data_IF_088516852871
#
_entry.id   IF_088516852871
#
_cell.length_a   1.000
_cell.length_b   1.000
_cell.length_c   1.000
_cell.angle_alpha   90.00
_cell.angle_beta   90.00
_cell.angle_gamma   90.00
#
_symmetry.space_group_name_H-M   'P 1'
#
loop_
_entity.id
_entity.type
_entity.pdbx_description
1 polymer ?
#
# COMPACT_ATOMS: atom_id res chain seq x y z
N UNK A 1 -10.27 -15.74 -2.22
CA UNK A 1 -11.53 -15.44 -2.13
C UNK A 1 -11.30 -13.60 -2.35
N UNK A 2 -10.97 -12.93 -1.25
CA UNK A 2 -10.81 -11.91 -0.79
C UNK A 2 -9.67 -11.09 -2.17
N UNK A 3 -8.51 -11.10 -2.19
CA UNK A 3 -7.72 -10.94 -2.90
C UNK A 3 -8.22 -10.41 -4.13
N UNK A 4 -9.11 -11.38 -5.05
CA UNK A 4 -9.39 -11.75 -6.48
C UNK A 4 -10.72 -10.27 -5.91
N UNK A 5 -11.80 -10.41 -5.09
CA UNK A 5 -12.56 -9.04 -5.13
C UNK A 5 -11.95 -7.47 -4.89
N UNK A 6 -10.45 -7.47 -4.21
CA UNK A 6 -9.92 -6.33 -4.61
C UNK A 6 -9.50 -5.94 -5.83
N UNK A 7 -8.97 -7.19 -6.22
CA UNK A 7 -8.30 -6.76 -7.83
C UNK A 7 -9.92 -6.20 -8.72
N UNK A 8 -11.23 -7.20 -8.64
CA UNK A 8 -12.22 -6.81 -9.23
C UNK A 8 -12.77 -5.29 -8.78
N UNK A 9 -12.28 -4.74 -7.76
CA UNK A 9 -12.77 -3.14 -7.69
C UNK A 9 -12.31 -2.69 -8.09
N UNK A 10 -10.72 -2.79 -7.88
CA UNK A 10 -9.83 -1.91 -8.80
C UNK A 10 -10.06 -1.98 -9.76
N UNK A 11 -10.19 -3.00 -11.16
CA UNK A 11 -10.79 -3.09 -12.36
C UNK A 11 -11.39 -2.47 -12.66
N UNK A 12 -12.72 -2.13 -11.67
CA UNK A 12 -14.26 -1.36 -11.94
C UNK A 12 -13.83 0.28 -12.03
N UNK A 13 -12.58 0.63 -11.36
CA UNK A 13 -12.65 1.95 -10.70
C UNK A 13 -12.00 2.97 -11.80
N UNK A 14 -10.52 1.74 -11.89
CA UNK A 14 -9.67 2.53 -12.99
C UNK A 14 -9.33 1.94 -14.55
N UNK A 15 -10.06 2.45 -14.88
CA UNK A 15 -9.85 1.52 -16.61
C UNK A 15 -8.72 2.14 -17.32
N UNK A 16 -8.30 3.87 -17.19
CA UNK A 16 -7.07 4.39 -18.12
C UNK A 16 -5.76 4.00 -16.95
N UNK A 17 -4.47 3.52 -17.51
CA UNK A 17 -3.24 3.93 -16.85
C UNK A 17 -3.17 4.93 -15.99
N UNK A 18 -2.53 5.41 -14.80
CA UNK A 18 -2.22 6.54 -14.19
C UNK A 18 -3.02 5.83 -12.76
N UNK A 19 -3.32 6.97 -11.93
CA UNK A 19 -3.59 7.13 -10.72
C UNK A 19 -5.23 7.27 -10.33
N UNK A 20 -5.99 6.93 -9.89
CA UNK A 20 -7.21 7.42 -9.55
C UNK A 20 -7.38 7.72 -7.87
N UNK A 21 -7.98 9.06 -7.14
CA UNK A 21 -8.34 9.13 -6.26
C UNK A 21 -9.41 8.28 -5.47
N UNK A 22 -9.46 7.56 -4.60
CA UNK A 22 -10.94 7.11 -3.93
C UNK A 22 -11.49 8.16 -3.12
N UNK A 23 -12.86 8.05 -3.10
CA UNK A 23 -13.45 9.13 -1.97
C UNK A 23 -12.62 8.94 -0.19
N UNK A 24 -11.78 8.24 -0.15
CA UNK A 24 -11.22 8.24 1.18
C UNK A 24 -9.91 9.25 0.56
N UNK A 25 -9.59 9.76 1.77
CA UNK A 25 -8.64 11.08 1.86
C UNK A 25 -7.07 10.06 2.04
N UNK A 26 -6.03 10.06 0.67
CA UNK A 26 -5.02 9.58 1.10
C UNK A 26 -4.81 7.93 0.33
N UNK A 27 -5.99 7.62 0.21
CA UNK A 27 -6.16 6.66 -0.59
C UNK A 27 -6.32 6.44 -2.37
N UNK A 28 -5.19 6.13 -3.03
CA UNK A 28 -5.13 5.91 -4.55
C UNK A 28 -5.19 5.03 -4.97
N UNK A 29 -5.82 4.51 -6.45
CA UNK A 29 -5.81 3.26 -6.87
C UNK A 29 -4.99 3.68 -8.08
N UNK A 30 -4.20 2.61 -8.48
CA UNK A 30 -3.27 2.85 -9.98
C UNK A 30 -3.28 1.26 -10.74
N UNK A 31 -3.23 1.70 -11.66
CA UNK A 31 -3.13 0.94 -13.20
C UNK A 31 -1.86 1.31 -13.87
N UNK A 32 -1.00 0.34 -14.22
CA UNK A 32 -0.01 0.71 -15.34
C UNK A 32 0.01 -0.44 -16.07
N UNK A 33 0.03 -0.40 -17.83
CA UNK A 33 -0.06 -1.45 -18.69
C UNK A 33 1.46 -0.86 -19.46
N UNK A 34 1.88 -0.08 -19.20
CA UNK A 34 2.98 -0.07 -20.47
C UNK A 34 4.44 -0.10 -19.48
N UNK A 35 5.64 -0.86 -19.79
CA UNK A 35 7.02 -0.93 -19.14
C UNK A 35 7.71 0.11 -18.59
N UNK A 36 7.43 0.34 -17.13
CA UNK A 36 8.68 1.83 -17.51
C UNK A 36 9.49 1.09 -16.41
N UNK A 37 10.67 1.77 -16.74
CA UNK A 37 12.11 1.19 -16.20
C UNK A 37 12.17 2.29 -14.92
N UNK A 38 12.92 1.96 -13.90
CA UNK A 38 13.03 2.53 -12.75
C UNK A 38 13.79 3.90 -13.05
N UNK A 39 13.11 4.54 -12.33
CA UNK A 39 13.49 6.46 -12.49
C UNK A 39 13.50 6.92 -11.04
N UNK A 40 14.77 8.07 -10.81
CA UNK A 40 14.29 8.29 -9.52
C UNK A 40 12.95 9.33 -8.88
N UNK A 41 13.26 8.91 -8.19
CA UNK A 41 11.28 9.51 -7.19
C UNK A 41 11.34 9.33 -6.00
N UNK A 42 11.05 10.28 -5.25
CA UNK A 42 10.48 10.24 -3.47
C UNK A 42 9.42 9.78 -2.84
N UNK A 43 9.20 8.63 -2.46
CA UNK A 43 8.54 7.97 -1.71
C UNK A 43 8.16 8.89 -0.67
N UNK A 44 7.22 8.92 -0.30
CA UNK A 44 6.40 9.36 0.85
C UNK A 44 5.81 8.63 1.54
N UNK A 45 5.80 8.59 3.27
CA UNK A 45 5.38 7.95 3.92
C UNK A 45 3.59 6.87 3.65
N UNK A 46 4.22 5.99 3.57
CA UNK A 46 2.68 5.49 2.62
C UNK A 46 2.90 3.91 2.87
N UNK A 47 1.82 2.79 2.66
CA UNK A 47 1.74 1.35 1.84
C UNK A 47 1.51 1.45 0.55
N UNK A 48 2.15 0.43 -0.27
CA UNK A 48 1.91 -0.11 -1.44
C UNK A 48 1.87 -1.08 -1.46
N UNK A 49 0.20 -1.72 -2.01
CA UNK A 49 -0.37 -2.87 -2.08
C UNK A 49 -0.31 -3.42 -3.53
N UNK A 50 0.06 -4.16 -4.24
CA UNK A 50 -0.37 -4.76 -4.98
C UNK A 50 -1.06 -6.38 -5.23
N UNK A 51 -1.97 -6.11 -6.52
CA UNK A 51 -2.88 -7.18 -6.42
C UNK A 51 -2.75 -7.92 -7.85
N UNK A 52 -2.17 -7.34 -8.79
CA UNK A 52 -1.86 -8.14 -9.82
C UNK A 52 -0.32 -6.94 -10.48
N UNK A 53 0.32 -7.57 -11.52
CA UNK A 53 1.98 -7.80 -11.57
C UNK A 53 2.99 -7.50 -10.88
N UNK A 54 4.12 -6.85 -10.99
CA UNK A 54 4.82 -7.18 -9.90
C UNK A 54 5.64 -5.16 -9.89
N UNK A 55 5.74 -5.16 -9.22
CA UNK A 55 6.90 -3.89 -9.05
C UNK A 55 8.26 -3.68 -8.61
N UNK A 56 8.67 -2.55 -9.13
CA UNK A 56 10.34 -2.73 -8.57
C UNK A 56 11.02 -1.28 -7.75
N UNK A 57 11.95 -1.61 -7.21
CA UNK A 57 12.20 -0.91 -6.55
C UNK A 57 13.85 -1.04 -6.50
N UNK A 58 14.82 0.08 -6.63
CA UNK A 58 16.15 0.08 -6.31
C UNK A 58 16.33 0.86 -5.26
N UNK A 59 17.11 0.64 -4.01
CA UNK A 59 17.39 1.10 -2.63
C UNK A 59 18.92 1.09 -2.82
N UNK A 60 19.53 1.85 -2.31
CA UNK A 60 20.84 1.65 -1.77
C UNK A 60 21.73 1.33 -2.84
N UNK A 61 21.06 0.66 -4.25
CA UNK A 61 21.82 0.63 -5.38
C UNK A 61 21.41 -1.33 -5.18
N UNK A 62 20.35 -2.09 -4.40
CA UNK A 62 20.09 -3.31 -4.46
C UNK A 62 18.60 -3.53 -4.65
N UNK A 63 18.62 -4.31 -5.76
CA UNK A 63 16.88 -4.39 -6.33
C UNK A 63 16.12 -5.13 -5.75
N UNK A 64 14.74 -4.39 -6.09
CA UNK A 64 13.87 -5.02 -4.66
C UNK A 64 12.33 -5.33 -5.87
N UNK A 65 12.48 -6.90 -6.14
CA UNK A 65 10.93 -6.91 -6.72
C UNK A 65 10.22 -7.85 -5.69
N UNK A 66 8.66 -7.07 -6.04
CA UNK A 66 7.49 -7.39 -5.36
C UNK A 66 6.32 -7.71 -5.48
N UNK A 67 5.59 -8.25 -5.87
CA UNK A 67 4.21 -8.81 -6.40
C UNK A 67 3.11 -8.89 -4.89
N UNK A 68 2.04 -9.88 -5.67
CA UNK A 68 0.66 -9.40 -4.38
C UNK A 68 1.07 -10.67 -2.99
N UNK A 69 2.20 -11.11 -2.71
CA UNK A 69 3.12 -11.62 -1.96
C UNK A 69 2.96 -10.90 -0.77
N UNK A 70 3.56 -9.62 -0.94
CA UNK A 70 4.41 -8.72 -0.20
C UNK A 70 3.31 -7.36 -0.42
N UNK A 71 3.24 -6.57 0.82
CA UNK A 71 3.32 -4.98 0.32
C UNK A 71 4.25 -4.38 1.08
N UNK A 72 4.54 -2.81 -0.04
CA UNK A 72 5.52 -2.21 0.81
C UNK A 72 5.14 -1.04 2.00
N UNK A 73 6.06 -1.32 2.75
CA UNK A 73 5.41 -0.09 4.07
C UNK A 73 6.87 0.71 3.79
N UNK A 74 6.53 2.05 3.39
CA UNK A 74 7.61 3.57 3.63
C UNK A 74 6.98 3.97 4.85
N UNK A 75 7.71 4.13 5.65
CA UNK A 75 7.32 5.30 7.31
C UNK A 75 8.31 6.32 6.98
N UNK A 76 8.94 6.98 5.94
CA UNK A 76 9.80 7.87 6.06
C UNK A 76 9.58 8.49 4.38
N UNK A 77 10.12 9.87 4.58
CA UNK A 77 10.34 10.45 3.03
C UNK A 77 11.61 10.46 2.66
N UNK A 78 11.65 9.34 1.56
CA UNK A 78 13.32 9.13 1.22
C UNK A 78 13.51 8.77 -0.76
N UNK A 79 14.46 9.24 -1.21
CA UNK A 79 14.31 9.21 -2.35
C UNK A 79 14.98 7.40 -2.95
N UNK A 80 14.28 6.96 -3.86
CA UNK A 80 14.20 5.79 -4.20
C UNK A 80 13.90 5.16 -5.88
N UNK A 81 14.95 4.41 -6.32
CA UNK A 81 14.55 4.96 -8.01
C UNK A 81 13.14 3.47 -8.03
N UNK A 82 12.55 3.90 -8.82
CA UNK A 82 11.04 2.53 -8.79
C UNK A 82 10.70 2.59 -10.69
N UNK A 83 10.14 1.26 -10.95
CA UNK A 83 9.95 1.26 -11.97
C UNK A 83 8.63 -0.24 -12.31
N UNK A 84 8.22 -0.05 -13.04
CA UNK A 84 7.21 -1.47 -13.62
C UNK A 84 7.74 -2.19 -14.40
N UNK A 85 9.10 -2.89 -15.11
CA UNK A 85 9.30 -3.28 -16.11
C UNK A 85 8.69 -4.38 -16.50
N UNK A 86 8.33 -5.60 -16.20
CA UNK A 86 6.99 -6.19 -16.22
C UNK A 86 5.73 -5.96 -16.71
N UNK A 87 5.35 -4.71 -16.29
CA UNK A 87 4.37 -4.54 -16.67
C UNK A 87 3.81 -4.71 -18.31
N UNK A 88 2.46 -4.77 -18.83
CA UNK A 88 1.86 -4.83 -20.13
C UNK A 88 0.49 -5.19 -20.11
N UNK A 89 -0.38 -4.88 -21.23
CA UNK A 89 -1.89 -5.23 -21.10
C UNK A 89 -2.22 -6.38 -20.85
N UNK A 90 -1.48 -7.53 -20.86
CA UNK A 90 -1.49 -8.69 -20.61
C UNK A 90 -1.14 -9.07 -18.95
N UNK A 91 -0.25 -8.39 -18.57
CA UNK A 91 0.19 -8.66 -16.87
C UNK A 91 0.16 -6.87 -16.82
N UNK A 92 -0.69 -6.32 -16.37
CA UNK A 92 -0.86 -4.99 -15.47
C UNK A 92 -0.48 -4.90 -13.97
N UNK A 93 -0.20 -3.86 -13.89
CA UNK A 93 0.34 -3.83 -12.26
C UNK A 93 -0.68 -3.16 -11.81
N UNK A 94 -1.59 -3.59 -10.96
CA UNK A 94 -2.59 -3.63 -10.36
C UNK A 94 -2.40 -3.29 -8.97
N UNK A 95 -2.85 -1.97 -8.27
CA UNK A 95 -2.75 -1.86 -6.78
C UNK A 95 -2.96 -0.27 -6.16
N UNK A 96 -3.13 -0.48 -4.67
CA UNK A 96 -3.26 0.59 -3.82
C UNK A 96 -2.27 1.10 -3.27
N UNK A 97 -2.18 2.73 -3.76
CA UNK A 97 -0.97 3.35 -2.77
C UNK A 97 -1.99 4.19 -1.63
N UNK A 98 -1.63 4.19 -0.84
CA UNK A 98 -2.53 4.43 1.07
C UNK A 98 -1.19 5.27 1.70
N UNK A 99 -1.77 6.76 1.71
CA UNK A 99 -0.79 7.51 2.51
C UNK A 99 -0.57 7.32 4.28
N UNK A 100 0.50 7.24 4.67
CA UNK A 100 0.58 7.43 5.82
C UNK A 100 0.42 8.49 6.88
N UNK A 101 -0.57 8.81 7.53
CA UNK A 101 -0.63 9.71 8.29
C UNK A 101 0.29 9.29 9.74
N UNK A 102 1.56 9.64 9.67
CA UNK A 102 2.73 9.52 10.96
C UNK A 102 1.88 9.60 12.65
N UNK A 103 1.16 10.97 12.92
CA UNK A 103 0.25 10.94 13.89
C UNK A 103 -0.57 9.85 14.39
N UNK A 104 -1.24 9.25 13.01
CA UNK A 104 -2.02 8.24 14.12
C UNK A 104 -1.47 7.09 13.82
N UNK A 105 0.02 7.12 13.04
CA UNK A 105 1.01 5.34 13.29
C UNK A 105 1.36 5.55 14.78
N UNK A 106 1.92 6.39 15.29
CA UNK A 106 2.41 6.87 16.27
C UNK A 106 1.65 6.20 17.48
N UNK A 107 0.11 7.20 17.16
CA UNK A 107 -0.28 6.91 18.57
C UNK A 107 -0.62 5.26 18.64
N UNK A 108 -0.87 4.72 16.98
CA UNK A 108 -1.48 2.83 17.31
C UNK A 108 -0.42 2.27 17.46
N UNK A 109 0.73 3.16 17.43
CA UNK A 109 2.17 2.29 18.24
C UNK A 109 2.00 2.15 19.80
N UNK A 110 2.00 3.51 20.12
CA UNK A 110 1.82 3.46 21.32
C UNK A 110 0.74 2.71 22.15
N UNK A 111 -0.57 2.30 21.77
CA UNK A 111 -1.86 1.42 22.28
C UNK A 111 -1.28 0.35 22.19
N UNK A 112 -0.40 -0.24 21.27
CA UNK A 112 -0.25 -1.63 21.04
C UNK A 112 0.43 -1.83 21.89
N UNK A 113 1.80 -0.80 22.43
CA UNK A 113 2.48 -1.44 23.21
C UNK A 113 1.99 -1.33 24.59
N UNK A 114 1.36 -0.28 24.98
CA UNK A 114 0.31 -0.59 26.45
C UNK A 114 -0.29 -1.56 26.51
N UNK A 115 -1.25 -2.11 25.43
CA UNK A 115 -2.22 -2.77 25.48
C UNK A 115 -1.27 -4.81 25.04
N UNK A 116 -0.02 -4.77 24.67
CA UNK A 116 0.67 -5.73 24.72
C UNK A 116 1.66 -5.95 26.07
N UNK A 117 1.66 -4.86 26.41
CA UNK A 117 3.22 -4.79 27.45
C UNK A 117 4.43 -4.73 27.36
N UNK A 118 4.87 -5.09 25.95
CA UNK A 118 5.74 -5.44 25.23
C UNK A 118 6.26 -4.18 24.10
N UNK A 119 7.90 -3.79 24.85
CA UNK A 119 8.49 -2.91 23.70
C UNK A 119 8.79 -3.57 22.74
N UNK A 120 8.42 -3.50 21.57
CA UNK A 120 8.65 -4.33 20.33
C UNK A 120 10.02 -3.93 19.94
N UNK A 121 11.11 -4.69 20.12
CA UNK A 121 12.26 -4.27 19.23
C UNK A 121 12.22 -3.99 18.02
N UNK A 122 12.99 -3.30 17.58
CA UNK A 122 12.98 -3.24 15.91
C UNK A 122 13.94 -4.69 15.71
N UNK A 123 12.89 -5.42 14.78
CA UNK A 123 13.39 -6.05 13.95
C UNK A 123 14.06 -5.55 12.59
N UNK A 124 15.56 -5.78 12.40
CA UNK A 124 16.57 -5.29 11.65
C UNK A 124 15.90 -6.07 10.34
N UNK A 125 15.67 -5.60 9.33
CA UNK A 125 15.11 -6.50 7.67
C UNK A 125 16.44 -5.67 7.05
N UNK A 126 16.20 -6.38 5.69
CA UNK A 126 17.47 -6.24 4.97
C UNK A 126 17.11 -4.66 4.20
N UNK A 127 16.28 -4.07 4.14
CA UNK A 127 15.88 -3.03 3.64
C UNK A 127 16.28 -1.78 4.36
N UNK A 128 16.62 -0.53 4.19
CA UNK A 128 17.02 0.79 4.76
C UNK A 128 16.37 1.23 5.78
N UNK A 129 16.46 1.37 6.56
CA UNK A 129 15.70 2.26 7.51
C UNK A 129 14.61 3.14 7.06
N UNK A 130 13.59 2.81 7.22
CA UNK A 130 12.38 3.35 6.58
C UNK A 130 11.59 2.66 5.65
N UNK A 131 12.11 1.68 5.17
CA UNK A 131 11.35 1.09 3.89
C UNK A 131 11.12 -0.19 4.26
N UNK A 132 9.92 -1.04 4.30
CA UNK A 132 9.67 -2.62 4.57
C UNK A 132 9.22 -3.28 3.75
N UNK A 133 8.97 -4.62 3.13
CA UNK A 133 8.26 -5.35 2.65
C UNK A 133 7.70 -6.52 3.51
N UNK A 134 6.08 -5.88 3.84
CA UNK A 134 5.54 -6.58 5.45
C UNK A 134 4.61 -8.17 4.51
N UNK A 135 4.49 -9.23 4.94
CA UNK A 135 3.64 -9.91 4.75
C UNK A 135 2.16 -9.71 4.32
N UNK A 136 1.45 -10.31 3.02
CA UNK A 136 0.27 -10.00 2.80
C UNK A 136 -0.62 -10.87 3.61
N UNK A 137 -0.81 -10.74 4.71
CA UNK A 137 -1.92 -11.84 5.45
C UNK A 137 -3.35 -11.43 5.24
N UNK A 138 -3.96 -12.10 5.79
CA UNK A 138 -5.55 -11.84 5.86
C UNK A 138 -6.04 -11.03 6.77
N UNK A 139 -5.76 -10.29 7.61
CA UNK A 139 -6.06 -9.56 8.76
C UNK A 139 -5.98 -7.80 8.09
N UNK A 140 -4.61 -7.81 7.01
CA UNK A 140 -4.36 -6.55 6.23
C UNK A 140 -4.87 -6.85 4.71
N UNK A 141 -5.38 -8.11 4.12
CA UNK A 141 -6.81 -8.33 3.30
C UNK A 141 -8.18 -7.94 3.76
N UNK A 142 -8.70 -8.16 4.51
CA UNK A 142 -9.89 -7.88 5.21
C UNK A 142 -10.22 -6.53 5.42
N UNK A 143 -8.83 -6.05 6.23
CA UNK A 143 -8.94 -4.26 6.25
C UNK A 143 -9.15 -3.25 4.62
N UNK A 144 -8.29 -3.56 4.09
CA UNK A 144 -8.28 -3.11 3.19
C UNK A 144 -9.11 -3.29 1.83
N UNK A 145 -10.13 -4.46 2.24
CA UNK A 145 -11.54 -4.92 1.19
C UNK A 145 -12.49 -3.81 1.75
N UNK A 146 -12.58 -3.76 3.23
CA UNK A 146 -13.15 -2.74 4.02
C UNK A 146 -13.24 -1.72 3.78
N UNK A 147 -11.97 -1.13 3.36
CA UNK A 147 -11.41 0.11 3.52
C UNK A 147 -11.92 0.58 1.48
N UNK A 148 -11.78 0.11 0.83
CA UNK A 148 -12.19 0.23 -0.66
C UNK A 148 -13.63 0.56 -0.75
N UNK A 149 -13.98 -0.85 -0.08
CA UNK A 149 -15.85 -0.67 -0.60
C UNK A 149 -15.87 0.54 0.35
N UNK A 150 -15.81 1.32 0.65
CA UNK A 150 -16.32 2.65 0.99
C UNK A 150 -16.45 3.29 -0.05
N UNK A 151 -15.39 3.58 -1.13
CA UNK A 151 -15.52 4.12 -2.45
C UNK A 151 -16.70 4.38 -2.87
N UNK A 152 -17.95 3.74 -2.74
CA UNK A 152 -19.20 3.55 -3.06
C UNK A 152 -20.43 4.62 -2.60
N UNK A 153 -20.17 4.69 -1.61
CA UNK A 153 -21.02 5.85 -0.38
C UNK A 153 -20.48 6.58 0.04
N UNK A 154 -20.70 8.29 -0.57
CA UNK A 154 -20.16 9.68 0.54
C UNK A 154 -20.47 9.58 1.54
N UNK A 155 -21.30 9.07 2.18
CA UNK A 155 -21.94 9.19 3.52
C UNK A 155 -21.01 8.37 4.72
N UNK A 156 -20.63 6.90 4.15
CA UNK A 156 -20.11 5.71 4.54
C UNK A 156 -18.68 6.00 4.60
N UNK A 157 -18.18 6.71 3.80
CA UNK A 157 -16.62 7.46 3.49
C UNK A 157 -16.63 8.47 4.83
N UNK A 158 -17.15 9.22 5.02
CA UNK A 158 -17.33 10.44 5.33
C UNK A 158 -17.43 10.15 7.14
N UNK A 159 -18.19 9.40 7.46
CA UNK A 159 -18.21 8.42 8.72
C UNK A 159 -17.08 7.35 9.19
N UNK A 160 -16.66 6.58 8.35
CA UNK A 160 -15.78 5.75 8.76
C UNK A 160 -14.59 5.62 7.75
N UNK A 161 -14.39 6.61 7.11
CA UNK A 161 -13.18 6.87 6.44
C UNK A 161 -11.61 6.19 7.02
N UNK A 162 -11.76 7.83 8.67
CA UNK A 162 -11.04 7.70 9.08
C UNK A 162 -10.50 6.25 10.03
N UNK A 163 -11.56 5.88 10.29
CA UNK A 163 -11.72 4.20 11.40
C UNK A 163 -10.99 3.61 10.38
N UNK A 164 -11.73 3.19 9.47
CA UNK A 164 -10.85 1.83 8.32
C UNK A 164 -9.26 1.91 7.97
N UNK A 165 -9.18 3.92 7.64
CA UNK A 165 -7.36 3.50 7.71
C UNK A 165 -7.06 3.66 9.06
N UNK A 166 -7.45 3.39 10.10
CA UNK A 166 -6.75 3.08 11.80
C UNK A 166 -6.45 1.66 11.36
N UNK A 167 -7.79 1.03 10.97
CA UNK A 167 -8.10 -0.47 11.03
C UNK A 167 -6.81 -0.75 10.30
N UNK A 168 -6.65 0.04 9.27
CA UNK A 168 -5.40 -1.08 7.80
C UNK A 168 -4.34 -0.61 8.34
N UNK A 169 -3.99 0.44 9.03
CA UNK A 169 -2.69 0.37 9.72
C UNK A 169 -2.23 -0.42 10.77
N UNK A 170 -3.60 -0.94 11.67
CA UNK A 170 -3.24 -2.03 12.83
C UNK A 170 -2.82 -3.33 12.26
N UNK A 171 -3.40 -3.11 10.63
CA UNK A 171 -3.58 -4.85 10.57
C UNK A 171 -1.91 -4.98 9.55
#
# INVERSE_FOLDING_TARGET
MSKQQIKQLIENRIVVDGMAETRVKGVQLFRVTESVRCAPAVYEPSVVAIVSGTKEAILDGDRYEYDSSRYLCCTLSMPVETGTPAASPENPLLGVYISLDTRVMTELAIEIENATGAIRKPKGGPLPQGVALAEWDDAFTEALLRLLLLGDSPTDTAVLGDGRLRELYYA
#
